data_IF_512107710505
#
_entry.id   IF_512107710505
#
_cell.length_a   1.000
_cell.length_b   1.000
_cell.length_c   1.000
_cell.angle_alpha   90.00
_cell.angle_beta   90.00
_cell.angle_gamma   90.00
#
_symmetry.space_group_name_H-M   'P 1'
#
loop_
_entity.id
_entity.type
_entity.pdbx_description
1 polymer ?
#
# COMPACT_ATOMS: atom_id res chain seq x y z
N UNK A 1 10.54 14.15 -37.56
CA UNK A 1 10.32 15.41 -36.91
C UNK A 1 9.32 15.68 -36.14
N UNK A 2 9.01 15.12 -34.83
CA UNK A 2 7.56 14.96 -34.57
C UNK A 2 7.91 16.48 -33.45
N UNK A 3 7.09 17.87 -34.00
CA UNK A 3 6.98 19.16 -33.52
C UNK A 3 5.98 18.80 -31.92
N UNK A 4 6.67 18.45 -30.94
CA UNK A 4 6.87 18.74 -29.77
C UNK A 4 5.50 19.70 -29.48
N UNK A 5 4.42 19.62 -29.27
CA UNK A 5 3.20 20.65 -29.35
C UNK A 5 3.97 21.27 -27.84
N UNK A 6 4.39 22.29 -27.63
CA UNK A 6 4.67 23.01 -26.32
C UNK A 6 3.61 23.56 -25.26
N UNK A 7 3.47 22.70 -24.38
CA UNK A 7 1.98 23.06 -23.21
C UNK A 7 2.07 23.88 -22.98
N UNK A 8 0.87 24.32 -22.97
CA UNK A 8 0.75 25.99 -22.20
C UNK A 8 0.80 25.69 -20.33
N UNK A 9 1.18 26.72 -19.76
CA UNK A 9 1.99 27.10 -18.63
C UNK A 9 0.93 26.45 -16.86
N UNK A 10 -0.22 26.38 -17.87
CA UNK A 10 -1.70 26.00 -17.20
C UNK A 10 -1.91 24.63 -17.33
N UNK A 11 -1.74 24.20 -18.42
CA UNK A 11 -1.56 22.56 -18.43
C UNK A 11 -0.71 21.55 -17.77
N UNK A 12 0.45 22.21 -18.11
CA UNK A 12 1.71 21.53 -17.50
C UNK A 12 1.17 21.42 -15.49
N UNK A 13 0.78 22.92 -15.17
CA UNK A 13 0.92 23.12 -13.59
C UNK A 13 -0.45 21.66 -13.58
N UNK A 14 -1.32 21.36 -14.39
CA UNK A 14 -2.84 20.86 -13.84
C UNK A 14 -2.32 19.41 -13.75
N UNK A 15 -1.63 19.08 -14.94
CA UNK A 15 -1.17 17.81 -14.74
C UNK A 15 -0.38 17.12 -14.04
N UNK A 16 0.77 17.94 -13.03
CA UNK A 16 1.17 18.02 -11.99
C UNK A 16 0.52 17.54 -10.94
N UNK A 17 0.05 18.77 -10.40
CA UNK A 17 -1.05 18.76 -9.66
C UNK A 17 -2.44 17.28 -9.30
N UNK A 18 -2.61 16.66 -10.68
CA UNK A 18 -3.85 15.70 -10.42
C UNK A 18 -2.85 14.17 -10.09
N UNK A 19 -1.46 14.31 -11.01
CA UNK A 19 -0.58 13.08 -10.50
C UNK A 19 -0.56 13.30 -9.40
N UNK A 20 -0.36 14.45 -8.87
CA UNK A 20 0.21 14.37 -7.02
C UNK A 20 -1.22 13.84 -6.71
N UNK A 21 -2.48 14.60 -6.62
CA UNK A 21 -3.87 14.08 -6.00
C UNK A 21 -4.24 12.95 -6.17
N UNK A 22 -3.80 11.61 -7.46
CA UNK A 22 -3.74 10.72 -7.67
C UNK A 22 -2.72 9.44 -6.54
N UNK A 23 -1.36 10.40 -6.39
CA UNK A 23 -0.36 9.65 -5.42
C UNK A 23 -1.18 9.65 -3.66
N UNK A 24 -1.69 10.60 -3.97
CA UNK A 24 -2.21 11.10 -2.59
C UNK A 24 -3.41 9.99 -1.90
N UNK A 25 -4.42 10.26 -2.75
CA UNK A 25 -5.52 8.98 -2.95
C UNK A 25 -5.37 7.40 -2.98
N UNK A 26 -3.79 7.45 -3.75
CA UNK A 26 -3.65 6.15 -3.46
C UNK A 26 -2.87 5.63 -1.96
N UNK A 27 -2.46 6.95 -1.19
CA UNK A 27 -2.12 6.69 -0.19
C UNK A 27 -2.97 6.31 0.75
N UNK A 28 -3.80 7.61 0.56
CA UNK A 28 -4.97 7.17 1.43
C UNK A 28 -5.86 5.83 1.41
N UNK A 29 -6.47 5.53 0.01
CA UNK A 29 -6.82 3.71 -0.17
C UNK A 29 -6.05 2.78 0.62
N UNK A 30 -4.59 2.67 0.91
CA UNK A 30 -3.89 2.16 1.43
C UNK A 30 -4.28 2.02 2.78
N UNK A 31 -4.17 3.63 3.39
CA UNK A 31 -3.90 3.28 4.81
C UNK A 31 -5.50 3.24 5.38
N UNK A 32 -6.42 3.67 4.17
CA UNK A 32 -8.13 2.92 5.15
C UNK A 32 -8.13 1.61 5.23
N UNK A 33 -7.48 1.08 3.71
CA UNK A 33 -7.76 -0.60 3.88
C UNK A 33 -6.64 -1.46 4.62
N UNK A 34 -5.79 -0.70 4.97
CA UNK A 34 -4.96 -1.45 6.16
C UNK A 34 -5.27 -0.68 7.62
N UNK A 35 -6.16 0.09 7.87
CA UNK A 35 -6.70 0.56 9.62
C UNK A 35 -7.56 -0.29 9.72
N UNK A 36 -8.71 -0.50 8.63
CA UNK A 36 -9.81 -1.64 8.45
C UNK A 36 -9.60 -2.70 8.78
N UNK A 37 -8.78 -3.40 8.53
CA UNK A 37 -7.94 -4.61 8.36
C UNK A 37 -7.54 -4.86 9.96
N UNK A 38 -6.64 -4.08 10.73
CA UNK A 38 -5.76 -3.98 11.54
C UNK A 38 -7.22 -4.30 13.02
N UNK A 39 -8.22 -3.41 12.48
CA UNK A 39 -9.88 -3.61 13.60
C UNK A 39 -10.36 -4.65 13.27
N UNK A 40 -10.42 -5.41 12.32
CA UNK A 40 -10.75 -6.92 12.24
C UNK A 40 -10.19 -7.75 13.19
N UNK A 41 -8.76 -7.36 12.67
CA UNK A 41 -7.37 -8.38 13.17
C UNK A 41 -7.50 -8.29 15.22
N UNK A 42 -8.06 -6.79 15.46
CA UNK A 42 -7.59 -6.79 16.61
C UNK A 42 -9.11 -7.04 17.70
N UNK A 43 -10.10 -6.98 16.63
CA UNK A 43 -11.68 -7.36 17.15
C UNK A 43 -11.27 -9.36 17.46
N UNK A 44 -10.70 -10.16 16.26
CA UNK A 44 -10.40 -11.07 16.41
C UNK A 44 -9.46 -11.76 17.47
N UNK A 45 -8.25 -11.28 17.80
CA UNK A 45 -8.13 -10.99 18.85
C UNK A 45 -8.39 -10.91 20.42
N UNK A 46 -9.24 -10.01 19.89
CA UNK A 46 -10.13 -10.06 21.28
C UNK A 46 -11.49 -11.32 21.57
N UNK A 47 -11.52 -11.77 20.28
CA UNK A 47 -12.50 -13.30 20.65
C UNK A 47 -11.64 -14.34 21.02
N UNK A 48 -10.44 -14.15 20.86
CA UNK A 48 -9.41 -15.38 20.87
C UNK A 48 -8.80 -15.39 22.38
N UNK A 49 -8.82 -14.16 23.03
CA UNK A 49 -8.26 -14.04 24.33
C UNK A 49 -9.72 -14.69 25.54
N UNK A 50 -10.50 -14.59 25.18
CA UNK A 50 -11.38 -15.17 25.52
C UNK A 50 -11.33 -16.73 26.47
N UNK A 51 -11.18 -16.89 27.97
CA UNK A 51 -11.51 -18.20 28.00
C UNK A 51 -11.70 -19.63 28.15
N UNK A 52 -13.08 -19.21 27.40
CA UNK A 52 -13.69 -20.16 26.53
C UNK A 52 -13.96 -20.87 25.50
N UNK A 53 -12.75 -19.89 24.49
CA UNK A 53 -11.93 -20.66 23.49
C UNK A 53 -11.30 -21.79 23.72
N UNK A 54 -11.64 -22.94 22.47
CA UNK A 54 -11.19 -23.99 22.48
C UNK A 54 -9.51 -23.67 22.61
N UNK A 55 -8.39 -24.66 23.55
CA UNK A 55 -6.95 -24.29 23.49
C UNK A 55 -6.14 -24.91 22.11
N UNK A 56 -6.40 -24.74 21.47
CA UNK A 56 -6.10 -25.42 20.28
C UNK A 56 -6.10 -24.16 18.80
N UNK A 57 -7.49 -23.46 19.11
CA UNK A 57 -7.80 -22.67 18.12
C UNK A 57 -7.19 -21.41 19.05
N UNK A 58 -6.98 -21.41 20.37
CA UNK A 58 -6.77 -20.06 21.06
C UNK A 58 -4.87 -19.92 20.58
N UNK A 59 -4.21 -21.02 20.47
CA UNK A 59 -2.87 -21.29 20.35
C UNK A 59 -2.55 -21.27 18.62
N UNK A 60 -3.00 -21.33 17.61
CA UNK A 60 -3.23 -21.07 16.49
C UNK A 60 -3.55 -19.53 16.07
N UNK A 61 -4.36 -19.10 16.57
CA UNK A 61 -5.02 -17.78 16.63
C UNK A 61 -3.79 -16.92 17.11
N UNK A 62 -3.53 -16.98 18.24
CA UNK A 62 -2.71 -16.37 19.16
C UNK A 62 -1.28 -15.70 18.24
N UNK A 63 -0.67 -16.86 17.50
CA UNK A 63 0.50 -16.39 16.68
C UNK A 63 0.07 -16.33 15.18
N UNK A 64 -0.98 -16.61 14.33
CA UNK A 64 -1.50 -16.50 12.83
C UNK A 64 -1.73 -14.85 12.68
N UNK A 65 -2.85 -14.42 14.13
CA UNK A 65 -3.81 -13.24 13.73
C UNK A 65 -2.00 -11.78 13.86
N UNK A 66 -1.34 -11.70 14.73
CA UNK A 66 -0.54 -10.52 15.02
C UNK A 66 0.57 -11.07 13.86
N UNK A 67 1.04 -11.98 13.54
CA UNK A 67 1.52 -11.86 11.99
C UNK A 67 1.48 -11.43 10.36
N UNK A 68 0.39 -11.99 10.59
CA UNK A 68 -0.67 -11.39 9.31
C UNK A 68 -0.52 -9.69 9.67
N UNK A 69 -1.11 -9.07 10.99
CA UNK A 69 -1.44 -8.10 10.99
C UNK A 69 -0.15 -7.16 10.64
N UNK A 70 1.01 -7.86 11.24
CA UNK A 70 2.67 -7.32 10.91
C UNK A 70 3.03 -7.29 9.21
N UNK A 71 2.15 -8.41 8.93
CA UNK A 71 2.70 -8.43 7.40
C UNK A 71 1.89 -7.39 6.36
N UNK A 72 0.85 -7.27 6.49
CA UNK A 72 0.04 -5.90 6.10
C UNK A 72 0.34 -4.75 6.37
N UNK A 73 0.80 -4.31 7.54
CA UNK A 73 0.96 -2.96 7.98
C UNK A 73 2.76 -2.80 7.66
N UNK A 74 3.53 -4.06 7.37
CA UNK A 74 4.89 -3.79 6.47
C UNK A 74 4.58 -3.26 5.11
N UNK A 75 3.58 -3.95 4.38
CA UNK A 75 3.33 -4.06 2.79
C UNK A 75 2.98 -2.36 2.50
N UNK A 76 1.71 -2.42 3.38
CA UNK A 76 0.85 -0.62 3.59
C UNK A 76 1.85 0.36 3.47
N UNK A 77 3.08 -0.08 4.56
CA UNK A 77 4.09 0.96 4.51
C UNK A 77 5.02 1.09 3.46
N UNK A 78 5.61 0.00 3.01
CA UNK A 78 6.42 0.23 1.84
C UNK A 78 5.40 0.52 0.42
N UNK A 79 4.17 1.03 0.47
CA UNK A 79 3.59 1.26 -0.42
C UNK A 79 3.03 2.93 -0.13
N UNK A 80 3.02 3.32 0.81
CA UNK A 80 3.06 4.89 1.60
C UNK A 80 4.63 5.49 1.15
N UNK A 81 5.74 4.70 1.42
CA UNK A 81 6.85 5.39 1.16
C UNK A 81 7.02 5.48 -0.15
N UNK A 82 6.62 3.83 -1.22
CA UNK A 82 7.04 4.50 -2.61
C UNK A 82 5.81 5.95 -3.00
N UNK A 83 4.87 5.80 -2.70
CA UNK A 83 3.77 7.07 -3.29
C UNK A 83 4.16 8.42 -2.66
N UNK A 84 5.10 8.22 -1.40
CA UNK A 84 5.73 9.61 -0.70
C UNK A 84 6.89 9.98 -1.82
N UNK A 85 7.74 8.93 -2.13
CA UNK A 85 9.28 9.25 -2.79
C UNK A 85 8.55 9.82 -4.07
N UNK A 86 7.52 8.92 -4.80
CA UNK A 86 6.69 9.27 -5.83
C UNK A 86 6.30 11.00 -6.07
N UNK A 87 5.99 11.70 -5.45
CA UNK A 87 5.60 13.06 -4.98
C UNK A 87 6.69 13.62 -4.85
N UNK A 88 7.46 13.68 -4.13
CA UNK A 88 8.89 14.10 -3.90
C UNK A 88 9.45 14.43 -4.98
N UNK A 89 9.92 13.20 -5.69
CA UNK A 89 10.54 12.94 -7.06
C UNK A 89 9.41 13.94 -7.85
N UNK A 90 8.51 14.22 -7.82
CA UNK A 90 7.58 15.47 -8.87
C UNK A 90 7.84 16.72 -8.66
N UNK A 91 7.46 16.91 -7.36
CA UNK A 91 7.68 18.49 -6.60
C UNK A 91 9.46 19.06 -6.79
N UNK A 92 10.27 17.85 -6.94
CA UNK A 92 11.91 18.38 -7.08
C UNK A 92 11.78 18.61 -8.53
N UNK A 93 11.59 17.53 -9.44
CA UNK A 93 11.32 17.93 -10.65
C UNK A 93 10.91 19.22 -11.11
N UNK A 94 9.83 19.64 -10.67
CA UNK A 94 9.00 20.89 -10.68
C UNK A 94 9.95 21.96 -10.33
N UNK A 95 10.57 21.85 -9.38
CA UNK A 95 11.39 22.99 -8.70
C UNK A 95 12.64 23.37 -9.16
N UNK A 96 13.25 22.27 -9.74
CA UNK A 96 14.65 22.23 -11.31
C UNK A 96 14.43 22.64 -12.43
N UNK A 97 13.00 22.40 -13.04
CA UNK A 97 13.00 23.06 -14.56
C UNK A 97 12.07 24.25 -14.08
N UNK A 98 12.31 25.02 -13.52
CA UNK A 98 11.29 26.39 -13.45
C UNK A 98 10.37 26.41 -13.94
N UNK A 99 9.36 25.11 -13.80
CA UNK A 99 8.37 25.25 -14.57
C UNK A 99 7.87 24.37 -15.32
N UNK A 100 9.00 24.34 -16.74
CA UNK A 100 8.76 24.37 -17.90
C UNK A 100 10.07 23.89 -19.00
N UNK A 101 9.60 22.74 -19.62
CA UNK A 101 9.79 22.58 -20.77
C UNK A 101 9.27 20.88 -21.68
N UNK A 102 8.53 20.05 -20.83
CA UNK A 102 8.56 19.12 -21.38
C UNK A 102 7.29 18.23 -20.78
N UNK A 103 6.17 17.56 -21.22
CA UNK A 103 5.39 16.68 -20.55
C UNK A 103 6.49 16.13 -19.27
N UNK A 104 5.12 16.06 -18.25
CA UNK A 104 5.69 15.13 -17.04
C UNK A 104 5.60 13.89 -16.91
N UNK A 105 6.36 13.26 -16.71
CA UNK A 105 7.03 11.60 -17.07
C UNK A 105 5.11 11.63 -16.01
N UNK A 106 4.49 10.64 -16.74
CA UNK A 106 3.31 9.77 -16.47
C UNK A 106 3.70 8.89 -15.24
N UNK A 107 4.89 8.35 -14.99
CA UNK A 107 5.31 7.51 -14.02
C UNK A 107 6.53 8.25 -13.37
N UNK A 108 6.86 7.34 -12.19
CA UNK A 108 8.00 7.64 -11.52
C UNK A 108 9.01 7.11 -11.68
N UNK A 109 9.98 6.55 -11.20
CA UNK A 109 11.56 5.94 -11.83
C UNK A 109 11.00 4.43 -11.28
N UNK A 110 11.49 3.51 -12.68
CA UNK A 110 11.22 2.35 -12.67
C UNK A 110 11.04 2.17 -10.80
N UNK A 111 12.01 1.91 -10.23
CA UNK A 111 12.11 1.51 -8.82
C UNK A 111 10.83 1.55 -7.83
N UNK A 112 10.35 3.21 -7.90
CA UNK A 112 8.82 3.60 -7.62
C UNK A 112 7.50 2.93 -7.98
N UNK A 113 7.64 2.59 -9.78
CA UNK A 113 6.83 1.71 -10.02
C UNK A 113 6.68 0.60 -9.11
N UNK A 114 8.16 -0.26 -8.90
CA UNK A 114 8.23 -1.47 -8.31
C UNK A 114 7.55 -1.26 -7.27
N UNK A 115 7.81 -0.75 -5.96
CA UNK A 115 7.33 -0.79 -4.69
C UNK A 115 6.09 -0.43 -5.30
N UNK A 116 5.09 0.43 -5.86
CA UNK A 116 3.95 0.69 -6.12
C UNK A 116 3.48 -0.68 -6.33
N UNK A 117 3.98 -1.42 -7.12
CA UNK A 117 3.49 -3.04 -7.52
C UNK A 117 3.51 -3.71 -6.63
N UNK A 118 4.27 -3.76 -6.04
CA UNK A 118 4.49 -5.08 -4.66
C UNK A 118 3.72 -4.60 -3.54
N UNK A 119 3.04 -3.25 -3.04
CA UNK A 119 1.79 -3.16 -2.23
C UNK A 119 0.66 -3.49 -2.94
N UNK A 120 0.06 -2.98 -4.13
CA UNK A 120 -0.83 -3.33 -4.99
C UNK A 120 -1.01 -5.26 -5.00
N UNK A 121 0.01 -5.80 -5.39
CA UNK A 121 -0.54 -6.90 -5.38
C UNK A 121 0.05 -8.10 -3.70
N UNK A 122 0.85 -7.35 -2.48
CA UNK A 122 0.91 -7.80 -1.30
C UNK A 122 -0.14 -8.00 -0.80
N UNK A 123 -0.95 -7.06 -0.51
CA UNK A 123 -2.14 -7.08 0.67
C UNK A 123 -2.94 -8.06 -0.11
N UNK A 124 -2.99 -8.53 -1.18
CA UNK A 124 -4.06 -9.28 -1.55
C UNK A 124 -3.25 -10.41 -0.97
N UNK A 125 -1.85 -10.72 -1.71
CA UNK A 125 -1.14 -12.12 -1.25
C UNK A 125 -0.91 -12.23 0.43
N UNK A 126 -0.86 -11.87 1.02
CA UNK A 126 -0.83 -11.87 2.71
C UNK A 126 -2.44 -12.25 3.07
N UNK A 127 -3.55 -11.95 2.60
CA UNK A 127 -5.20 -12.43 2.96
C UNK A 127 -4.88 -13.85 2.25
N UNK A 128 -4.26 -14.46 1.71
CA UNK A 128 -4.04 -15.37 0.56
C UNK A 128 -3.45 -16.31 1.59
N UNK A 129 -2.24 -15.73 1.71
CA UNK A 129 -1.47 -16.80 2.43
C UNK A 129 -1.94 -16.49 4.74
N UNK A 130 -2.67 -15.66 4.80
CA UNK A 130 -3.04 -15.77 6.56
C UNK A 130 -3.96 -17.06 6.43
N UNK A 131 -5.03 -17.22 5.14
CA UNK A 131 -6.00 -18.44 5.06
C UNK A 131 -5.29 -19.53 4.80
N UNK A 132 -4.27 -19.93 4.48
CA UNK A 132 -3.64 -21.31 3.82
C UNK A 132 -3.01 -21.33 5.41
N UNK A 133 -2.22 -20.20 6.52
CA UNK A 133 -1.79 -20.50 7.57
C UNK A 133 -3.03 -20.69 8.47
N UNK A 134 -4.08 -20.05 8.38
CA UNK A 134 -5.08 -20.53 9.70
C UNK A 134 -5.49 -22.06 9.37
N UNK A 135 -5.74 -22.28 8.04
CA UNK A 135 -6.41 -23.60 7.62
C UNK A 135 -5.20 -24.71 7.49
N UNK A 136 -4.08 -25.06 7.40
CA UNK A 136 -2.94 -25.90 7.72
C UNK A 136 -2.74 -25.73 9.33
N UNK A 137 -2.79 -24.57 10.05
CA UNK A 137 -2.13 -24.43 11.63
C UNK A 137 -3.23 -25.43 12.33
N UNK A 138 -4.89 -24.76 11.85
CA UNK A 138 -5.85 -26.05 12.23
C UNK A 138 -6.06 -26.99 12.19
N UNK A 139 -5.94 -27.44 11.21
CA UNK A 139 -5.95 -29.22 10.91
C UNK A 139 -4.73 -30.08 11.24
N UNK A 140 -3.58 -29.23 11.55
CA UNK A 140 -2.49 -29.81 12.53
C UNK A 140 -2.47 -30.19 13.77
N UNK A 141 -3.50 -29.22 14.40
CA UNK A 141 -4.17 -28.99 15.80
C UNK A 141 -5.43 -29.91 16.47
N UNK A 142 -6.13 -30.49 14.87
CA UNK A 142 -6.73 -31.03 15.41
C UNK A 142 -6.67 -32.79 15.56
#
# INVERSE_FOLDING_TARGET
>A
MTNAEELSQKDFYEYTVRQIEREQGLINTRLSWMLTFQGFLFASIALVVNKDTEPSVRLVFRNVIPAIGIAVALLALVGVHAAALSSNGIKAKWNQRGGFQQYPPTFGSPTISLLGRVTSYGIPTSVVLAWLLLFFGLVTAT
#
